data_IF_820734306033
#
_entry.id   IF_820734306033
#
_cell.length_a   1.000
_cell.length_b   1.000
_cell.length_c   1.000
_cell.angle_alpha   90.00
_cell.angle_beta   90.00
_cell.angle_gamma   90.00
#
_symmetry.space_group_name_H-M   'P 1'
#
loop_
_entity.id
_entity.type
_entity.pdbx_description
1 polymer ?
#
# COMPACT_ATOMS: atom_id res chain seq x y z
N UNK A 1 -12.00 8.39 -50.73
CA UNK A 1 -11.72 7.70 -49.62
C UNK A 1 -10.48 8.21 -48.29
N UNK A 2 -11.67 8.61 -47.07
CA UNK A 2 -10.72 9.32 -45.98
C UNK A 2 -10.23 7.69 -45.26
N UNK A 3 -8.73 8.03 -45.35
CA UNK A 3 -8.17 6.63 -44.02
C UNK A 3 -8.84 7.83 -42.38
N UNK A 4 -9.19 7.01 -42.02
CA UNK A 4 -9.61 7.72 -40.88
C UNK A 4 -8.17 7.00 -40.21
N UNK A 5 -7.38 7.60 -39.59
CA UNK A 5 -6.66 7.12 -38.45
C UNK A 5 -6.82 6.96 -37.24
N UNK A 6 -6.98 5.94 -36.89
CA UNK A 6 -7.51 5.63 -35.74
C UNK A 6 -6.89 6.00 -34.84
N UNK A 7 -6.84 6.88 -34.25
CA UNK A 7 -5.75 7.21 -32.72
C UNK A 7 -6.12 6.06 -31.51
N UNK A 8 -4.77 5.59 -31.77
CA UNK A 8 -4.66 4.95 -30.37
C UNK A 8 -4.68 5.20 -29.28
N UNK A 9 -5.69 5.52 -28.47
CA UNK A 9 -5.69 6.08 -27.27
C UNK A 9 -5.12 5.36 -26.19
N UNK A 10 -4.21 5.62 -25.73
CA UNK A 10 -3.62 4.95 -24.51
C UNK A 10 -4.01 5.03 -22.93
N UNK A 11 -4.20 3.82 -22.81
CA UNK A 11 -5.29 3.61 -22.00
C UNK A 11 -4.85 4.15 -20.82
N UNK A 12 -6.10 4.38 -19.74
CA UNK A 12 -5.12 5.11 -18.45
C UNK A 12 -4.49 4.48 -17.71
N UNK A 13 -3.56 4.31 -16.66
CA UNK A 13 -2.96 4.29 -16.03
C UNK A 13 -4.14 3.83 -14.54
N UNK A 14 -4.02 2.66 -13.93
CA UNK A 14 -4.22 1.97 -12.94
C UNK A 14 -4.61 2.92 -11.78
N UNK A 15 -5.79 3.20 -11.06
CA UNK A 15 -6.26 3.90 -10.48
C UNK A 15 -7.18 2.96 -9.59
N UNK A 16 -6.92 3.40 -8.15
CA UNK A 16 -7.70 2.35 -6.78
C UNK A 16 -9.07 2.95 -6.43
N UNK A 17 -10.49 1.68 -6.70
CA UNK A 17 -11.22 2.13 -6.86
C UNK A 17 -12.18 1.67 -5.56
N UNK A 18 -11.53 0.64 -5.01
CA UNK A 18 -12.24 0.34 -3.31
C UNK A 18 -11.16 0.97 -2.63
N UNK A 19 -11.43 2.18 -1.99
CA UNK A 19 -10.99 3.17 -1.37
C UNK A 19 -12.05 3.86 -0.47
N UNK A 20 -11.55 3.89 1.09
CA UNK A 20 -12.34 4.77 1.95
C UNK A 20 -10.85 5.78 2.49
N UNK A 21 -11.50 6.97 2.52
CA UNK A 21 -10.26 8.40 2.72
C UNK A 21 -11.90 9.37 3.73
N UNK A 22 -10.68 9.77 4.97
CA UNK A 22 -11.88 10.66 6.12
C UNK A 22 -11.69 11.97 4.97
N UNK A 23 -12.34 12.81 5.19
CA UNK A 23 -12.43 13.77 4.42
C UNK A 23 -10.94 14.67 4.48
N UNK A 24 -10.68 14.73 5.82
CA UNK A 24 -9.13 14.79 6.09
C UNK A 24 -8.41 13.94 7.16
N UNK A 25 -6.64 14.14 6.91
CA UNK A 25 -6.40 13.82 8.47
C UNK A 25 -6.44 14.24 9.23
N UNK A 26 -6.45 13.89 10.59
CA UNK A 26 -7.01 13.99 11.77
C UNK A 26 -6.06 14.76 12.09
N UNK A 27 -5.81 16.30 12.51
CA UNK A 27 -4.85 16.70 13.48
C UNK A 27 -4.20 16.70 14.54
N UNK A 28 -4.70 15.76 15.23
CA UNK A 28 -4.11 14.96 16.50
C UNK A 28 -3.07 13.54 16.14
N UNK A 29 -3.34 13.16 14.94
CA UNK A 29 -2.30 11.96 14.53
C UNK A 29 -1.16 12.60 13.55
N UNK A 30 -0.02 12.81 14.59
CA UNK A 30 0.90 13.18 14.20
C UNK A 30 2.28 11.85 13.71
N UNK A 31 1.86 10.82 14.31
CA UNK A 31 2.58 9.19 14.61
C UNK A 31 1.80 8.20 14.13
N UNK A 32 2.63 7.64 13.23
CA UNK A 32 1.06 5.92 12.94
C UNK A 32 2.62 5.22 12.92
N UNK A 33 2.17 4.29 14.08
CA UNK A 33 3.00 2.90 13.96
C UNK A 33 2.59 1.76 12.36
N UNK A 34 3.48 1.63 12.09
CA UNK A 34 2.96 0.66 11.04
C UNK A 34 3.57 -0.94 10.87
N UNK A 35 2.61 -1.46 10.92
CA UNK A 35 2.95 -3.16 11.10
C UNK A 35 3.56 -3.77 9.56
N UNK A 36 4.42 -5.05 10.05
CA UNK A 36 4.95 -5.38 9.21
C UNK A 36 3.48 -6.29 8.38
N UNK A 37 3.66 -6.37 7.33
CA UNK A 37 2.57 -6.65 6.11
C UNK A 37 2.24 -8.38 6.39
N UNK A 38 0.77 -8.57 6.34
CA UNK A 38 0.24 -9.68 7.35
C UNK A 38 0.09 -10.46 5.79
N UNK A 39 -0.15 -11.71 5.76
CA UNK A 39 -0.89 -12.52 5.11
C UNK A 39 -1.91 -13.32 5.36
N UNK A 40 -2.81 -14.20 4.96
CA UNK A 40 -4.01 -15.54 5.28
C UNK A 40 -3.68 -16.26 4.55
N UNK A 41 -2.58 -16.38 3.50
CA UNK A 41 -2.34 -17.62 2.73
C UNK A 41 -1.94 -18.87 3.52
N UNK A 42 -2.91 -19.71 3.13
CA UNK A 42 -2.31 -21.02 4.02
C UNK A 42 -1.01 -21.70 3.94
N UNK A 43 -0.70 -21.31 2.16
CA UNK A 43 0.03 -22.11 1.60
C UNK A 43 1.57 -21.31 1.62
N UNK A 44 1.97 -19.81 2.72
CA UNK A 44 3.31 -18.95 2.42
C UNK A 44 3.18 -18.84 4.10
N UNK A 45 4.70 -19.18 4.16
CA UNK A 45 5.31 -18.89 5.67
C UNK A 45 4.49 -17.27 6.11
N UNK A 46 4.77 -16.95 7.13
CA UNK A 46 4.58 -15.36 7.50
C UNK A 46 5.13 -14.94 7.70
N UNK A 47 6.34 -15.13 7.58
CA UNK A 47 6.97 -13.85 6.98
C UNK A 47 7.21 -13.55 5.26
N UNK A 48 6.65 -14.59 4.35
CA UNK A 48 7.04 -14.88 2.94
C UNK A 48 6.99 -13.09 2.21
N UNK A 49 5.94 -12.00 2.87
CA UNK A 49 6.22 -10.76 1.78
C UNK A 49 7.09 -9.61 3.01
N UNK A 50 7.69 -10.47 3.66
CA UNK A 50 8.88 -9.59 4.88
C UNK A 50 9.59 -8.26 4.03
N UNK A 51 9.84 -8.83 2.39
CA UNK A 51 10.86 -7.66 1.95
C UNK A 51 9.66 -6.76 1.40
N UNK A 52 8.22 -7.04 1.68
CA UNK A 52 7.29 -5.83 1.28
C UNK A 52 7.24 -4.74 2.47
N UNK A 53 7.61 -5.27 3.45
CA UNK A 53 7.74 -3.65 4.48
C UNK A 53 8.33 -2.62 4.85
N UNK A 54 9.34 -2.69 4.24
CA UNK A 54 10.36 -1.44 3.58
C UNK A 54 9.45 -0.72 2.48
N UNK A 55 8.89 -1.41 1.80
CA UNK A 55 8.29 -0.45 0.58
C UNK A 55 7.06 0.22 0.94
N UNK A 56 6.34 -0.55 2.08
CA UNK A 56 5.28 0.17 2.10
C UNK A 56 5.92 1.24 3.53
N UNK A 57 6.46 0.93 3.70
CA UNK A 57 6.83 2.19 5.11
C UNK A 57 7.45 3.37 4.32
N UNK A 58 8.03 3.46 3.48
CA UNK A 58 9.06 4.08 2.03
C UNK A 58 7.73 5.09 1.46
N UNK A 59 6.59 4.47 1.17
CA UNK A 59 5.47 4.76 0.43
C UNK A 59 4.68 5.82 1.39
N UNK A 60 4.16 5.37 3.03
CA UNK A 60 3.68 5.57 3.31
C UNK A 60 4.20 7.25 4.13
N UNK A 61 6.00 6.95 4.38
CA UNK A 61 6.96 7.82 4.71
C UNK A 61 6.83 9.28 3.73
N UNK A 62 6.87 8.61 2.17
CA UNK A 62 6.48 9.81 1.05
C UNK A 62 5.36 10.87 0.91
N UNK A 63 3.87 10.49 1.39
CA UNK A 63 3.01 11.02 1.69
C UNK A 63 3.00 12.43 2.66
N UNK A 64 3.97 12.48 3.52
CA UNK A 64 4.08 13.52 4.49
C UNK A 64 3.07 13.69 5.29
N UNK A 65 2.19 13.01 5.87
CA UNK A 65 0.74 13.20 6.41
C UNK A 65 0.97 12.59 7.66
N UNK A 66 2.11 12.24 8.24
CA UNK A 66 2.22 12.04 9.33
C UNK A 66 4.13 11.43 9.62
N UNK A 67 4.51 11.20 10.90
CA UNK A 67 5.61 10.44 11.00
C UNK A 67 5.31 9.26 10.80
N UNK A 68 5.65 7.99 9.57
CA UNK A 68 5.38 7.00 9.61
C UNK A 68 6.62 5.58 10.38
N UNK A 69 6.46 5.14 11.54
CA UNK A 69 7.68 4.77 12.07
C UNK A 69 7.46 2.71 12.13
N UNK A 70 8.02 2.20 11.61
CA UNK A 70 8.46 0.74 11.59
C UNK A 70 7.92 -0.13 13.33
N UNK A 71 7.14 -0.88 13.04
CA UNK A 71 7.27 -1.96 14.29
C UNK A 71 7.82 -2.75 13.62
N UNK A 72 8.96 -3.84 14.00
CA UNK A 72 9.61 -4.76 13.31
C UNK A 72 8.68 -6.01 13.34
N UNK A 73 8.59 -7.25 12.58
CA UNK A 73 8.51 -8.63 12.86
C UNK A 73 8.88 -9.24 14.05
N UNK A 74 10.50 -8.89 14.69
CA UNK A 74 11.39 -9.64 15.80
C UNK A 74 10.70 -8.73 17.50
N UNK A 75 9.98 -7.70 16.92
CA UNK A 75 9.49 -6.72 17.67
C UNK A 75 7.87 -7.65 18.71
N UNK A 76 7.19 -7.97 17.79
CA UNK A 76 5.92 -8.41 17.39
C UNK A 76 5.86 -9.60 17.80
N UNK A 77 7.16 -10.52 17.68
CA UNK A 77 7.36 -11.91 17.73
C UNK A 77 7.28 -12.07 19.45
N UNK A 78 8.43 -10.97 19.91
CA UNK A 78 8.78 -10.96 21.26
C UNK A 78 7.37 -10.28 22.20
N UNK A 79 6.50 -9.74 21.81
CA UNK A 79 5.57 -9.31 22.12
C UNK A 79 4.37 -10.10 22.34
N UNK A 80 4.02 -10.80 20.85
CA UNK A 80 2.58 -11.25 21.06
C UNK A 80 2.81 -13.33 20.79
N UNK A 81 4.39 -13.54 20.02
CA UNK A 81 4.32 -15.18 19.77
C UNK A 81 4.56 -14.52 18.34
N UNK A 82 3.83 -13.67 17.35
CA UNK A 82 3.18 -13.78 16.16
C UNK A 82 4.22 -12.68 15.37
N UNK A 83 4.46 -12.85 14.11
CA UNK A 83 5.36 -11.50 13.41
C UNK A 83 4.88 -10.83 12.55
N UNK A 84 3.15 -10.69 12.31
CA UNK A 84 2.39 -9.60 11.89
C UNK A 84 0.88 -10.39 12.21
N UNK A 85 -0.30 -9.24 11.93
CA UNK A 85 -1.66 -9.48 12.04
C UNK A 85 -2.47 -8.75 11.10
N UNK A 86 -3.30 -10.01 10.77
CA UNK A 86 -3.84 -9.53 9.93
C UNK A 86 -5.33 -8.16 10.40
N UNK A 87 -6.15 -7.32 9.88
CA UNK A 87 -7.02 -6.66 10.67
C UNK A 87 -8.37 -7.55 10.68
N UNK A 88 -8.58 -8.81 10.13
CA UNK A 88 -9.82 -9.42 9.61
C UNK A 88 -9.82 -10.31 11.76
N UNK A 89 -8.78 -10.66 12.01
CA UNK A 89 -9.04 -11.50 13.43
C UNK A 89 -8.50 -10.09 14.51
N UNK A 90 -9.34 -10.58 15.98
CA UNK A 90 -9.07 -10.43 16.88
C UNK A 90 -7.57 -9.95 17.12
N UNK A 91 -7.30 -8.61 17.70
CA UNK A 91 -5.96 -8.12 18.32
C UNK A 91 -5.42 -9.21 19.52
N UNK A 92 -4.65 -9.33 20.02
CA UNK A 92 -4.27 -9.53 21.51
C UNK A 92 -4.54 -7.91 22.26
N UNK A 93 -5.07 -7.86 23.19
CA UNK A 93 -5.65 -6.95 24.14
C UNK A 93 -4.53 -5.93 24.66
N UNK A 94 -3.70 -6.47 24.48
CA UNK A 94 -2.11 -5.59 24.54
C UNK A 94 -1.45 -4.97 23.94
N UNK A 95 -1.80 -5.70 22.72
CA UNK A 95 -0.32 -5.10 21.60
C UNK A 95 -0.79 -3.80 20.94
N UNK A 96 -2.48 -3.47 21.08
CA UNK A 96 -2.08 -1.76 20.70
C UNK A 96 -1.66 -0.37 21.98
N UNK A 97 -1.88 -1.48 22.89
CA UNK A 97 -0.98 -0.90 24.31
C UNK A 97 0.66 -0.43 24.38
N UNK A 98 1.43 -1.90 24.08
CA UNK A 98 2.67 -1.81 23.28
C UNK A 98 2.98 -1.00 22.35
N UNK A 99 2.34 -1.37 21.75
CA UNK A 99 2.65 -0.12 20.38
C UNK A 99 2.53 1.47 20.92
N UNK A 100 1.45 1.69 21.04
CA UNK A 100 2.05 3.24 21.71
C UNK A 100 2.98 3.34 22.97
N UNK A 101 3.09 2.42 23.74
CA UNK A 101 4.43 2.89 24.41
C UNK A 101 5.87 2.65 24.36
N UNK A 102 5.69 1.90 23.05
CA UNK A 102 6.84 1.73 22.28
C UNK A 102 7.29 3.05 21.31
N UNK A 103 6.14 3.18 20.47
CA UNK A 103 6.16 4.11 19.45
C UNK A 103 5.58 5.62 19.79
N UNK A 104 4.81 5.69 20.81
CA UNK A 104 4.04 6.73 20.85
C UNK A 104 2.77 7.32 19.67
N UNK A 105 2.92 6.79 19.03
CA UNK A 105 1.63 6.50 18.06
C UNK A 105 0.33 6.66 18.21
N UNK A 106 -0.31 7.66 17.56
CA UNK A 106 -2.16 8.20 17.59
C UNK A 106 -2.44 7.27 16.69
N UNK A 107 -2.08 6.56 15.61
CA UNK A 107 -3.00 5.86 14.98
C UNK A 107 -1.64 4.33 14.40
N UNK A 108 -2.14 3.79 14.05
CA UNK A 108 -1.62 2.18 13.68
C UNK A 108 -2.09 1.37 12.36
N UNK A 109 -1.31 1.13 11.31
CA UNK A 109 -1.44 0.92 9.66
C UNK A 109 -1.70 -0.65 9.95
N UNK A 110 -2.12 -1.06 9.26
CA UNK A 110 -2.64 -2.55 9.04
C UNK A 110 -2.56 -2.94 7.77
N UNK A 111 -1.11 -3.32 6.85
CA UNK A 111 -1.12 -3.95 5.88
C UNK A 111 -1.00 -5.52 5.51
N UNK A 112 -1.84 -5.98 4.47
CA UNK A 112 -1.89 -7.11 4.01
C UNK A 112 -2.01 -7.20 2.73
N UNK A 113 -1.81 -9.24 2.72
CA UNK A 113 -1.65 -9.42 1.25
C UNK A 113 -2.83 -10.94 1.53
N UNK A 114 -3.79 -10.46 0.48
CA UNK A 114 -5.25 -10.99 0.21
C UNK A 114 -5.04 -12.49 -0.52
N UNK A 115 -4.65 -11.90 -1.39
CA UNK A 115 -4.40 -13.11 -2.72
C UNK A 115 -2.68 -12.63 -3.33
N UNK A 116 -2.47 -13.79 -3.88
CA UNK A 116 -1.06 -13.90 -4.78
C UNK A 116 -0.97 -15.24 -5.72
N UNK A 117 -0.97 -14.81 -6.99
CA UNK A 117 -0.98 -15.92 -8.08
C UNK A 117 0.43 -15.62 -8.87
N UNK A 118 1.67 -16.10 -8.67
CA UNK A 118 2.88 -15.34 -9.35
C UNK A 118 2.77 -15.95 -10.69
N UNK A 119 2.17 -17.14 -11.26
CA UNK A 119 1.82 -17.69 -12.26
C UNK A 119 1.07 -17.65 -13.19
N UNK A 120 0.97 -17.53 -14.26
CA UNK A 120 0.14 -17.08 -15.36
C UNK A 120 0.21 -16.15 -15.39
N UNK A 121 -1.23 -15.30 -15.51
CA UNK A 121 -1.80 -13.32 -15.11
C UNK A 121 -1.33 -13.37 -13.67
N UNK A 122 -0.20 -13.14 -13.83
CA UNK A 122 0.25 -11.92 -12.35
C UNK A 122 -0.50 -11.55 -11.75
N UNK A 123 -1.47 -12.06 -10.16
CA UNK A 123 -2.35 -10.94 -9.67
C UNK A 123 -2.07 -11.01 -8.23
N UNK A 124 -2.28 -9.89 -7.46
CA UNK A 124 -1.86 -9.88 -6.49
C UNK A 124 -2.97 -8.87 -5.67
N UNK A 125 -3.46 -9.60 -4.34
CA UNK A 125 -4.35 -8.69 -3.74
C UNK A 125 -4.16 -7.80 -2.49
N UNK A 126 -4.42 -7.26 -1.79
CA UNK A 126 -3.82 -5.80 -0.64
C UNK A 126 -5.02 -5.87 -0.40
N UNK A 127 -4.70 -5.47 0.57
CA UNK A 127 -5.53 -4.62 1.79
C UNK A 127 -4.79 -3.60 3.07
N UNK A 128 -5.45 -2.80 3.38
CA UNK A 128 -4.44 -1.58 4.36
C UNK A 128 -5.35 -1.09 4.82
N UNK A 129 -5.21 -0.46 6.40
CA UNK A 129 -6.15 0.33 6.74
C UNK A 129 -4.90 0.89 7.93
N UNK A 130 -5.49 2.40 8.17
CA UNK A 130 -4.75 3.23 8.91
C UNK A 130 -5.73 3.50 10.14
N UNK A 131 -6.01 2.93 11.34
CA UNK A 131 -6.93 3.27 12.43
C UNK A 131 -6.35 4.30 13.31
N UNK A 132 -7.13 5.02 13.59
CA UNK A 132 -6.81 6.28 14.99
C UNK A 132 -7.00 5.68 16.15
N UNK A 133 -6.35 5.54 17.39
CA UNK A 133 -6.37 4.93 18.11
C UNK A 133 -7.70 5.67 19.13
N UNK A 134 -7.28 6.71 19.51
CA UNK A 134 -8.16 7.52 20.55
C UNK A 134 -9.60 7.58 20.20
N UNK A 135 -9.94 7.25 19.22
CA UNK A 135 -11.55 7.70 18.34
C UNK A 135 -11.92 6.04 17.64
N UNK A 136 -10.86 5.04 17.78
CA UNK A 136 -11.51 4.09 17.13
C UNK A 136 -11.77 3.97 15.81
N UNK A 137 -11.65 4.58 15.01
CA UNK A 137 -11.95 5.25 13.64
C UNK A 137 -10.63 4.66 12.55
N UNK A 138 -11.46 4.36 11.42
CA UNK A 138 -10.75 4.39 10.28
C UNK A 138 -10.47 5.42 9.94
N UNK A 139 -8.97 6.09 9.46
CA UNK A 139 -8.69 7.35 8.74
C UNK A 139 -8.65 6.91 6.93
N UNK A 140 -8.01 5.70 6.95
CA UNK A 140 -8.23 5.31 5.50
C UNK A 140 -8.16 3.72 5.28
N UNK A 141 -8.68 2.93 4.26
CA UNK A 141 -8.76 2.02 4.23
C UNK A 141 -8.86 1.59 2.75
N UNK A 142 -8.22 0.69 1.98
CA UNK A 142 -8.73 -0.06 0.65
C UNK A 142 -8.66 -1.61 0.47
N UNK A 143 -8.83 -2.28 -0.37
CA UNK A 143 -8.52 -3.42 -0.64
C UNK A 143 -9.02 -3.27 -2.17
N UNK A 144 -7.68 -3.98 -2.75
CA UNK A 144 -7.17 -3.73 -4.19
C UNK A 144 -7.06 -4.97 -4.63
N UNK A 145 -7.59 -5.46 -6.09
CA UNK A 145 -6.59 -6.89 -6.78
C UNK A 145 -5.85 -6.36 -7.77
N UNK A 146 -5.01 -6.19 -8.18
CA UNK A 146 -4.54 -5.85 -9.24
C UNK A 146 -3.50 -7.08 -10.01
N UNK A 147 -3.69 -7.41 -11.42
CA UNK A 147 -4.03 -8.09 -12.17
C UNK A 147 -2.77 -7.14 -13.16
N UNK A 148 -1.25 -7.79 -13.72
CA UNK A 148 -0.13 -7.54 -13.87
C UNK A 148 -0.55 -7.56 -15.51
N UNK A 149 -1.21 -8.37 -15.97
CA UNK A 149 -1.72 -8.31 -17.53
C UNK A 149 -2.55 -7.22 -17.80
N UNK A 150 -3.53 -6.87 -17.18
CA UNK A 150 -4.47 -5.58 -17.51
C UNK A 150 -3.41 -4.28 -17.93
N UNK A 151 -4.47 -3.71 -19.13
CA UNK A 151 -3.64 -3.02 -19.55
C UNK A 151 -3.45 -1.35 -18.46
N UNK A 152 -4.71 -0.82 -17.61
CA UNK A 152 -4.46 -0.31 -17.36
C UNK A 152 -3.24 -0.21 -15.81
N UNK A 153 -2.63 -1.23 -15.63
CA UNK A 153 -1.60 -1.83 -14.73
C UNK A 153 -0.51 -2.00 -15.58
N UNK A 154 -0.23 -2.32 -16.67
CA UNK A 154 0.98 -2.16 -17.52
C UNK A 154 1.31 -0.51 -18.07
N UNK A 155 0.28 0.30 -18.40
CA UNK A 155 0.31 1.62 -18.52
C UNK A 155 0.99 2.10 -17.07
N UNK A 156 0.58 2.34 -15.95
CA UNK A 156 1.26 2.57 -14.27
C UNK A 156 2.58 2.26 -14.27
N UNK A 157 2.80 0.72 -14.84
CA UNK A 157 4.68 0.58 -15.43
C UNK A 157 5.44 1.40 -15.81
N UNK A 158 4.61 1.06 -17.22
CA UNK A 158 4.92 2.49 -18.15
C UNK A 158 5.25 4.00 -17.71
N UNK A 159 4.43 4.46 -17.07
CA UNK A 159 4.13 5.80 -16.67
C UNK A 159 5.66 5.80 -15.28
N UNK A 160 5.72 4.65 -14.13
CA UNK A 160 6.72 4.85 -13.15
C UNK A 160 8.21 4.26 -14.08
N UNK A 161 8.35 3.16 -14.89
CA UNK A 161 9.58 3.36 -15.27
C UNK A 161 10.10 4.43 -16.05
N UNK A 162 9.37 5.14 -16.52
CA UNK A 162 9.25 6.53 -17.40
C UNK A 162 10.03 7.68 -16.71
N UNK A 163 9.90 7.93 -15.56
CA UNK A 163 10.68 8.15 -14.47
C UNK A 163 11.79 8.06 -13.67
N UNK A 164 12.42 6.93 -14.44
CA UNK A 164 13.54 6.36 -13.70
C UNK A 164 14.19 6.05 -14.78
N UNK A 165 14.21 5.25 -15.77
CA UNK A 165 14.67 4.86 -16.79
C UNK A 165 14.08 5.25 -18.11
N UNK A 166 14.85 6.13 -19.05
CA UNK A 166 14.65 6.97 -20.60
C UNK A 166 15.31 5.44 -21.31
N UNK A 167 15.57 4.19 -21.08
CA UNK A 167 15.87 3.49 -21.93
C UNK A 167 15.09 2.09 -21.75
N UNK A 168 13.94 2.13 -21.57
CA UNK A 168 12.66 1.48 -21.83
C UNK A 168 11.29 1.43 -22.37
N UNK A 169 11.55 3.19 -23.05
CA UNK A 169 10.18 3.15 -23.53
C UNK A 169 9.99 2.95 -24.28
N UNK A 170 10.17 1.68 -24.77
CA UNK A 170 9.53 0.54 -26.35
C UNK A 170 8.91 -0.23 -25.44
N UNK A 171 7.66 -0.36 -26.22
CA UNK A 171 6.34 -0.95 -25.80
C UNK A 171 6.48 -2.77 -26.01
N UNK A 172 7.43 -2.74 -27.01
CA UNK A 172 7.50 -3.98 -27.21
C UNK A 172 7.99 -5.15 -25.87
N UNK A 173 9.41 -4.29 -25.00
CA UNK A 173 9.97 -4.44 -24.17
C UNK A 173 9.25 -5.09 -23.09
N UNK A 174 8.19 -4.60 -22.46
CA UNK A 174 7.53 -5.13 -21.42
C UNK A 174 6.60 -6.86 -21.59
N UNK A 175 6.01 -6.59 -23.22
CA UNK A 175 5.59 -8.02 -23.55
C UNK A 175 6.12 -9.20 -23.17
N UNK A 176 6.23 -9.86 -22.70
CA UNK A 176 6.82 -11.18 -21.62
C UNK A 176 7.69 -10.96 -20.60
N UNK A 177 7.82 -10.00 -20.19
CA UNK A 177 8.87 -9.42 -18.52
C UNK A 177 8.00 -9.83 -17.53
N UNK A 178 8.00 -10.67 -17.34
CA UNK A 178 7.71 -11.02 -15.19
C UNK A 178 7.87 -9.92 -14.72
N UNK A 179 6.95 -9.07 -14.10
CA UNK A 179 7.51 -8.29 -13.11
C UNK A 179 7.38 -9.03 -11.72
N UNK A 180 8.47 -8.78 -11.32
CA UNK A 180 8.93 -9.48 -9.78
C UNK A 180 7.43 -8.50 -8.75
N UNK A 181 7.10 -8.97 -7.73
CA UNK A 181 5.57 -8.95 -7.00
C UNK A 181 5.81 -7.61 -5.76
N UNK A 182 7.00 -7.75 -5.43
CA UNK A 182 7.92 -6.46 -4.87
C UNK A 182 7.75 -4.98 -5.88
N UNK A 183 7.86 -5.15 -7.13
CA UNK A 183 8.19 -3.96 -7.89
C UNK A 183 6.52 -4.01 -7.92
N UNK A 184 5.81 -4.92 -8.45
CA UNK A 184 4.10 -4.23 -8.09
C UNK A 184 3.70 -3.95 -7.41
N UNK A 185 3.78 -4.02 -6.38
CA UNK A 185 3.71 -3.41 -4.51
C UNK A 185 4.43 -1.86 -4.33
N UNK A 186 5.65 -1.54 -5.21
CA UNK A 186 6.32 -0.94 -5.01
C UNK A 186 5.46 0.31 -5.73
N UNK A 187 4.64 0.36 -7.20
CA UNK A 187 4.30 1.15 -7.89
C UNK A 187 3.17 1.30 -7.61
N UNK A 188 2.14 -0.16 -6.86
CA UNK A 188 0.64 0.56 -6.47
C UNK A 188 1.05 0.79 -5.10
N UNK A 189 1.49 0.55 -4.15
CA UNK A 189 2.04 1.62 -3.16
C UNK A 189 1.69 2.93 -2.98
N UNK A 190 3.06 3.66 -4.25
CA UNK A 190 2.90 4.71 -4.37
C UNK A 190 1.00 5.38 -5.10
N UNK A 191 0.65 4.79 -5.60
CA UNK A 191 -0.42 4.92 -6.01
C UNK A 191 -2.20 5.45 -4.87
N UNK A 192 -1.49 3.99 -4.37
CA UNK A 192 -2.64 4.01 -3.05
C UNK A 192 -2.38 5.30 -2.33
N UNK A 193 -1.04 5.51 -1.74
CA UNK A 193 -0.71 6.65 -0.58
C UNK A 193 -1.35 8.00 -1.33
N UNK A 194 -1.37 8.46 -2.81
CA UNK A 194 -2.02 9.47 -3.22
C UNK A 194 -3.80 9.46 -2.72
N UNK A 195 -4.18 8.58 -2.67
CA UNK A 195 -5.53 8.63 -1.70
C UNK A 195 -5.88 8.58 -0.05
N UNK A 196 -4.51 8.71 0.35
CA UNK A 196 -5.01 9.24 1.83
C UNK A 196 -5.12 10.69 1.57
N UNK A 197 -6.12 11.05 3.00
CA UNK A 197 -6.71 12.36 3.33
C UNK A 197 -6.15 13.51 3.71
N UNK A 198 -6.14 14.56 2.87
CA UNK A 198 -5.27 16.01 2.48
C UNK A 198 -4.91 16.07 4.27
N UNK A 199 -3.73 16.56 4.49
CA UNK A 199 -3.46 17.68 5.71
C UNK A 199 -4.59 18.80 5.27
N UNK A 200 -5.18 18.97 6.60
CA UNK A 200 -6.35 20.40 7.16
C UNK A 200 -5.42 21.71 6.85
N UNK A 201 -5.90 22.13 6.03
CA UNK A 201 -5.23 23.75 5.64
C UNK A 201 -5.70 24.11 6.71
N UNK A 202 -4.47 24.90 7.76
CA UNK A 202 -5.15 25.43 8.66
C UNK A 202 -5.02 27.34 7.95
N UNK A 203 -5.93 27.49 8.08
CA UNK A 203 -6.48 28.79 7.60
C UNK A 203 -5.87 29.59 8.66
N UNK A 204 -5.06 30.35 8.58
CA UNK A 204 -4.19 31.48 9.01
C UNK A 204 -5.53 32.23 8.32
N UNK A 205 -6.35 32.47 9.37
CA UNK A 205 -7.38 34.17 8.79
C UNK A 205 -6.41 35.47 9.60
N UNK A 206 -6.28 36.21 8.63
CA UNK A 206 -5.24 37.54 9.39
C UNK A 206 -6.33 38.50 10.20
#
# INVERSE_FOLDING_TARGET
SGFEVQRWRTPPAYQPENIFAAKAWPAGVKRVAVLPVATLLADVPADYFSAHDPVWLSALQSSYRAEFVAVSRAELLRWTGRMSFSTTYPLPPDLLARIVEHTGAEAVAFLEVTHFSPYGSQTIGLRGRIQELAQNRAIWAFEETINADDAATAQMFREGLGRQDHLLSTSSALAGIRISPIKIVSYVSRVLVETLPPRQLVNFSP
#
